data_IF_326420820866
#
_entry.id   IF_326420820866
#
_cell.length_a   1.000
_cell.length_b   1.000
_cell.length_c   1.000
_cell.angle_alpha   90.00
_cell.angle_beta   90.00
_cell.angle_gamma   90.00
#
_symmetry.space_group_name_H-M   'P 1'
#
loop_
_entity.id
_entity.type
_entity.pdbx_description
1 polymer ?
#
# COMPACT_ATOMS: atom_id res chain seq x y z
N UNK A 1 24.74 -0.69 4.20
CA UNK A 1 24.46 -2.43 5.11
C UNK A 1 22.79 -2.42 3.78
N UNK A 2 22.71 -3.29 3.08
CA UNK A 2 21.88 -3.81 1.66
C UNK A 2 20.15 -4.16 1.68
N UNK A 3 19.74 -3.63 3.10
CA UNK A 3 18.14 -4.34 2.47
C UNK A 3 17.45 -3.39 1.50
N UNK A 4 17.61 -2.41 1.44
CA UNK A 4 16.81 -1.24 0.32
C UNK A 4 16.62 -2.05 -0.90
N UNK A 5 17.77 -2.71 -1.23
CA UNK A 5 18.13 -3.64 -2.94
C UNK A 5 17.08 -4.19 -2.53
N UNK A 6 16.63 -5.43 -2.10
CA UNK A 6 15.61 -6.31 -1.80
C UNK A 6 14.66 -5.71 -1.67
N UNK A 7 14.09 -4.90 -1.18
CA UNK A 7 12.57 -4.10 -0.80
C UNK A 7 12.52 -3.29 -2.35
N UNK A 8 13.30 -2.79 -2.75
CA UNK A 8 13.07 -1.81 -4.03
C UNK A 8 11.84 -0.46 -3.93
N UNK A 9 11.49 -0.48 -5.00
CA UNK A 9 9.92 0.94 -5.50
C UNK A 9 8.78 0.32 -4.65
N UNK A 10 8.59 1.25 -3.41
CA UNK A 10 7.50 0.63 -2.50
C UNK A 10 7.61 -0.75 -2.54
N UNK A 11 8.40 -1.69 -2.27
CA UNK A 11 8.15 -3.33 -1.74
C UNK A 11 8.13 -3.51 -3.14
N UNK A 12 8.46 -3.71 -4.36
CA UNK A 12 8.27 -4.49 -5.27
C UNK A 12 9.19 -5.84 -5.37
N UNK A 13 10.46 -5.46 -5.03
CA UNK A 13 11.22 -6.69 -5.14
C UNK A 13 10.98 -7.61 -4.47
N UNK A 14 10.45 -7.46 -3.13
CA UNK A 14 10.07 -8.05 -1.84
C UNK A 14 8.81 -9.08 -2.82
N UNK A 15 8.04 -8.73 -3.30
CA UNK A 15 6.78 -9.08 -3.66
C UNK A 15 7.42 -9.82 -4.97
N UNK A 16 8.10 -9.56 -5.63
CA UNK A 16 8.49 -10.70 -7.06
C UNK A 16 9.44 -11.53 -6.27
N UNK A 17 10.32 -11.52 -5.24
CA UNK A 17 10.63 -12.57 -4.47
C UNK A 17 10.13 -13.66 -3.48
N UNK A 18 9.16 -12.89 -3.23
CA UNK A 18 7.88 -14.28 -2.48
C UNK A 18 8.04 -14.73 -3.66
N UNK A 19 7.02 -13.91 -4.65
CA UNK A 19 6.60 -15.41 -5.93
C UNK A 19 7.20 -15.85 -6.28
N UNK A 20 8.52 -15.68 -6.86
CA UNK A 20 9.65 -16.77 -7.08
C UNK A 20 9.51 -17.75 -5.96
N UNK A 21 9.60 -17.61 -5.15
CA UNK A 21 9.63 -18.36 -4.03
C UNK A 21 8.48 -19.38 -4.09
N UNK A 22 7.19 -18.57 -3.99
CA UNK A 22 6.13 -19.61 -3.78
C UNK A 22 6.03 -20.56 -4.96
N UNK A 23 6.44 -20.69 -5.99
CA UNK A 23 6.68 -21.51 -7.18
C UNK A 23 7.61 -22.42 -7.05
N UNK A 24 8.66 -21.77 -6.46
CA UNK A 24 9.85 -22.90 -6.46
C UNK A 24 9.76 -24.10 -5.26
N UNK A 25 8.78 -23.46 -4.29
CA UNK A 25 8.37 -24.39 -2.88
C UNK A 25 6.93 -24.80 -3.84
N UNK A 26 6.07 -24.57 -4.38
CA UNK A 26 4.97 -25.59 -5.18
C UNK A 26 5.69 -26.66 -5.93
N UNK A 27 6.98 -26.06 -7.02
CA UNK A 27 7.77 -27.47 -7.95
C UNK A 27 8.20 -28.47 -6.98
N UNK A 28 9.02 -27.64 -5.53
CA UNK A 28 9.33 -28.73 -4.62
C UNK A 28 8.58 -29.78 -4.38
N UNK A 29 7.12 -29.15 -3.26
CA UNK A 29 6.55 -30.41 -2.82
C UNK A 29 5.50 -30.48 -3.61
N UNK A 30 4.80 -29.94 -4.81
CA UNK A 30 3.51 -30.66 -5.12
C UNK A 30 2.12 -29.83 -4.61
N UNK A 31 2.64 -29.05 -3.96
CA UNK A 31 1.46 -28.60 -3.18
C UNK A 31 1.81 -27.01 -3.36
N UNK A 32 0.58 -26.15 -2.87
CA UNK A 32 0.61 -24.65 -2.45
C UNK A 32 1.07 -24.68 -1.05
N UNK A 33 2.25 -24.39 -0.53
CA UNK A 33 2.93 -23.94 0.36
C UNK A 33 2.59 -22.35 0.81
N UNK A 34 2.12 -22.09 1.91
CA UNK A 34 1.97 -20.30 2.38
C UNK A 34 3.34 -20.02 2.43
N UNK A 35 3.68 -19.14 2.01
CA UNK A 35 4.78 -18.43 2.27
C UNK A 35 4.85 -17.32 2.50
N UNK A 36 5.26 -16.24 3.53
CA UNK A 36 5.67 -15.00 3.61
C UNK A 36 6.84 -14.60 4.24
N UNK A 37 7.41 -13.50 2.88
CA UNK A 37 8.91 -12.97 2.86
C UNK A 37 8.98 -11.56 3.42
N UNK A 38 9.16 -11.43 4.46
CA UNK A 38 9.38 -10.24 5.09
C UNK A 38 11.00 -10.18 5.45
N UNK A 39 11.10 -8.50 5.25
CA UNK A 39 12.80 -8.13 4.89
C UNK A 39 12.76 -6.90 6.41
N UNK A 40 13.06 -7.00 7.47
CA UNK A 40 13.57 -6.30 8.45
C UNK A 40 12.11 -4.77 8.99
N UNK A 41 10.98 -6.28 9.07
CA UNK A 41 9.39 -5.50 9.49
C UNK A 41 8.87 -4.59 8.31
N UNK A 42 9.40 -4.66 7.36
CA UNK A 42 9.11 -3.85 5.87
C UNK A 42 7.35 -3.79 6.13
N UNK A 43 6.61 -4.59 5.79
CA UNK A 43 4.69 -5.01 5.99
C UNK A 43 4.35 -3.61 6.88
N UNK A 44 5.15 -4.03 8.21
CA UNK A 44 4.45 -2.78 9.25
C UNK A 44 5.19 -1.80 9.50
N UNK A 45 6.38 -1.56 8.73
CA UNK A 45 6.79 -0.20 9.04
C UNK A 45 6.09 0.71 7.63
N UNK A 46 5.79 0.20 6.32
CA UNK A 46 4.88 0.20 5.20
C UNK A 46 3.53 0.91 5.44
N UNK A 47 2.56 0.09 6.05
CA UNK A 47 1.52 0.12 6.76
C UNK A 47 1.58 1.31 7.40
N UNK A 48 2.12 1.51 8.72
CA UNK A 48 2.56 3.16 9.27
C UNK A 48 2.68 4.11 8.72
N UNK A 49 3.34 4.20 7.71
CA UNK A 49 4.24 4.92 6.82
C UNK A 49 2.42 5.52 6.09
N UNK A 50 1.95 4.52 5.54
CA UNK A 50 0.41 4.54 4.66
C UNK A 50 -0.61 5.70 5.47
N UNK A 51 -0.12 5.03 7.14
CA UNK A 51 -1.59 5.53 7.79
C UNK A 51 -0.63 7.22 8.20
N UNK A 52 0.38 7.45 8.43
CA UNK A 52 0.84 8.79 8.50
C UNK A 52 0.41 9.63 7.03
N UNK A 53 0.92 9.49 6.24
CA UNK A 53 0.51 9.91 4.96
C UNK A 53 -0.72 10.31 4.76
N UNK A 54 -1.97 8.93 5.20
CA UNK A 54 -3.24 9.17 5.01
C UNK A 54 -3.76 10.61 6.11
N UNK A 55 -2.99 10.39 7.21
CA UNK A 55 -3.68 12.11 8.10
C UNK A 55 -3.18 12.99 7.44
N UNK A 56 -2.01 12.94 7.08
CA UNK A 56 -0.80 14.22 7.08
C UNK A 56 -1.76 14.87 5.40
N UNK A 57 -2.04 14.42 4.86
CA UNK A 57 -2.71 14.73 3.38
C UNK A 57 -4.46 14.97 3.35
N UNK A 58 -5.15 14.49 4.32
CA UNK A 58 -6.52 14.41 4.96
C UNK A 58 -6.65 15.83 5.56
N UNK A 59 -5.56 16.37 6.63
CA UNK A 59 -5.42 17.62 7.06
C UNK A 59 -5.38 18.80 5.93
N UNK A 60 -4.53 18.42 5.11
CA UNK A 60 -3.77 19.31 3.92
C UNK A 60 -5.06 19.82 3.53
N UNK A 61 -5.59 18.56 2.61
CA UNK A 61 -7.13 18.39 2.18
C UNK A 61 -8.34 19.27 2.90
N UNK A 62 -8.42 19.11 4.07
CA UNK A 62 -9.44 20.09 4.58
C UNK A 62 -8.98 21.58 4.89
N UNK A 63 -7.62 21.64 4.91
CA UNK A 63 -6.99 23.10 5.35
C UNK A 63 -7.58 23.52 3.46
N UNK A 64 -7.00 23.45 3.01
CA UNK A 64 -7.06 23.71 1.26
C UNK A 64 -8.44 23.70 0.62
N UNK A 65 -9.26 22.99 1.17
CA UNK A 65 -10.10 22.34 0.13
C UNK A 65 -10.06 21.70 -1.17
N UNK A 66 -8.58 21.09 -1.37
CA UNK A 66 -8.07 20.64 -2.28
C UNK A 66 -8.20 19.25 -2.67
N UNK A 67 -8.38 18.31 -3.67
CA UNK A 67 -8.52 17.03 -3.45
C UNK A 67 -6.67 16.53 -3.85
N UNK A 68 -6.35 15.73 -3.25
CA UNK A 68 -5.38 15.01 -3.31
C UNK A 68 -4.85 14.04 -3.56
N UNK A 69 -3.73 13.74 -4.31
CA UNK A 69 -3.70 12.06 -5.27
C UNK A 69 -2.33 11.56 -4.47
N UNK A 70 -2.74 9.90 -4.50
CA UNK A 70 -1.92 8.97 -3.91
C UNK A 70 -1.07 8.35 -5.09
N UNK A 71 0.32 7.62 -5.38
CA UNK A 71 1.05 7.08 -6.19
C UNK A 71 -0.22 5.79 -6.10
N UNK A 72 0.27 5.27 -7.35
CA UNK A 72 -0.64 4.14 -7.78
C UNK A 72 0.03 3.03 -6.19
N UNK A 73 -1.07 1.52 -5.94
CA UNK A 73 -0.53 1.26 -5.07
C UNK A 73 -1.40 -0.19 -4.81
N UNK A 74 -0.98 -1.52 -4.38
CA UNK A 74 -1.69 -2.47 -4.15
C UNK A 74 -3.12 -2.23 -3.63
N UNK A 75 -3.98 -3.19 -4.03
CA UNK A 75 -5.43 -3.11 -3.54
C UNK A 75 -5.18 -3.39 -1.90
N UNK A 76 -4.63 -3.72 -1.52
CA UNK A 76 -3.79 -3.93 0.22
C UNK A 76 -4.18 -2.45 0.70
N UNK A 77 -2.77 -1.76 0.35
CA UNK A 77 -2.47 -0.32 0.93
C UNK A 77 -3.62 0.20 0.80
N UNK A 78 -4.62 0.28 -0.52
CA UNK A 78 -5.51 1.47 -0.96
C UNK A 78 -6.56 0.90 0.55
N UNK A 79 -6.77 -0.18 0.57
CA UNK A 79 -7.79 -1.01 1.97
C UNK A 79 -7.23 -0.02 2.77
N UNK A 80 -6.05 0.02 3.13
CA UNK A 80 -5.17 0.65 4.39
C UNK A 80 -5.69 2.20 4.64
N UNK A 81 -5.62 3.11 3.56
CA UNK A 81 -6.02 4.38 3.31
C UNK A 81 -7.69 4.98 3.97
N UNK A 82 -8.33 3.42 3.10
CA UNK A 82 -9.93 3.93 3.28
C UNK A 82 -10.09 3.20 5.03
N UNK A 83 -9.54 2.72 5.15
CA UNK A 83 -10.00 2.31 6.61
C UNK A 83 -9.45 3.19 7.64
N UNK A 84 -8.72 4.04 7.33
CA UNK A 84 -7.79 4.93 8.06
C UNK A 84 -8.63 6.27 8.15
N UNK A 85 -8.97 6.53 7.29
CA UNK A 85 -10.15 7.40 7.18
C UNK A 85 -11.30 7.60 6.85
N UNK A 86 -11.90 6.41 7.08
CA UNK A 86 -13.32 5.68 7.11
C UNK A 86 -14.37 7.12 8.36
N UNK A 87 -13.91 7.14 8.93
CA UNK A 87 -14.44 7.98 10.03
C UNK A 87 -14.28 9.30 10.05
N UNK A 88 -13.53 9.63 9.15
CA UNK A 88 -13.27 11.20 9.11
C UNK A 88 -14.35 11.63 8.62
N UNK A 89 -14.75 13.12 9.00
CA UNK A 89 -16.55 13.81 8.77
C UNK A 89 -15.92 14.91 7.36
N UNK A 90 -14.73 15.16 6.88
CA UNK A 90 -14.24 16.43 6.23
C UNK A 90 -14.04 15.77 4.86
N UNK A 91 -13.19 14.78 5.03
CA UNK A 91 -12.62 13.67 3.99
C UNK A 91 -13.12 12.57 3.15
N UNK A 92 -13.41 12.12 2.19
CA UNK A 92 -13.76 11.11 1.81
C UNK A 92 -12.45 10.56 0.84
N UNK A 93 -12.61 9.47 0.39
CA UNK A 93 -11.34 8.66 -0.03
C UNK A 93 -11.68 7.60 -1.48
N UNK A 94 -11.65 7.54 -2.16
CA UNK A 94 -11.86 7.18 -3.77
C UNK A 94 -11.22 6.82 -4.64
N UNK A 95 -11.27 5.12 -5.44
CA UNK A 95 -10.20 4.47 -5.68
C UNK A 95 -10.52 4.54 -7.09
N UNK A 96 -9.69 5.30 -8.14
CA UNK A 96 -9.68 5.93 -9.17
C UNK A 96 -8.18 5.22 -10.11
N UNK A 97 -8.65 5.06 -10.86
CA UNK A 97 -7.75 3.94 -12.35
C UNK A 97 -8.23 2.84 -12.56
N UNK A 98 -6.62 1.89 -13.38
CA UNK A 98 -7.08 0.42 -13.71
C UNK A 98 -6.15 -0.04 -13.29
N UNK A 99 -6.21 -1.20 -13.26
CA UNK A 99 -4.19 -2.29 -12.89
C UNK A 99 -3.69 -1.53 -12.33
N UNK A 100 -2.76 -1.36 -12.52
CA UNK A 100 -1.40 -1.23 -11.96
C UNK A 100 -1.43 0.62 -11.49
N UNK A 101 -2.13 1.66 -12.56
CA UNK A 101 -2.31 2.61 -12.16
C UNK A 101 -3.18 2.95 -11.00
N UNK A 102 -3.76 2.15 -10.73
CA UNK A 102 -4.96 2.01 -9.73
C UNK A 102 -4.73 2.76 -8.41
N UNK A 103 -5.04 4.32 -7.76
CA UNK A 103 -4.42 5.10 -6.97
C UNK A 103 -6.01 4.86 -6.26
N UNK A 104 -5.41 5.99 -5.09
CA UNK A 104 -6.51 6.49 -4.10
C UNK A 104 -6.59 8.05 -4.33
N UNK A 105 -7.84 8.68 -4.45
CA UNK A 105 -7.78 10.15 -4.82
C UNK A 105 -8.95 10.25 -2.89
N UNK A 106 -7.98 11.71 -2.63
CA UNK A 106 -8.82 12.21 -1.20
C UNK A 106 -9.63 13.43 -1.47
N UNK A 107 -10.68 13.58 -1.37
CA UNK A 107 -11.59 14.89 -2.31
C UNK A 107 -12.23 15.01 -0.78
N UNK A 108 -12.46 16.69 -0.15
CA UNK A 108 -13.53 17.00 0.56
C UNK A 108 -14.55 16.42 0.90
N UNK A 109 -15.26 16.50 2.30
CA UNK A 109 -16.68 16.33 2.08
C UNK A 109 -17.66 17.39 1.70
N UNK A 110 -18.28 17.69 1.14
CA UNK A 110 -19.34 18.96 1.04
C UNK A 110 -20.37 18.18 2.08
#
# INVERSE_FOLDING_TARGET
DEPGILIGYHGQSLVAIQQILTLMAFKKFGEWVRLLVDVGDYREKRKESLEQMAKSLAQKVKLSGQSQVFPPMSSFERRIIHLVLAEDNEVKTVSEGEGDQRHVVLKPKS
#
